data_IF_964143193809
#
_entry.id   IF_964143193809
#
_cell.length_a   1.000
_cell.length_b   1.000
_cell.length_c   1.000
_cell.angle_alpha   90.00
_cell.angle_beta   90.00
_cell.angle_gamma   90.00
#
_symmetry.space_group_name_H-M   'P 1'
#
loop_
_entity.id
_entity.type
_entity.pdbx_description
1 polymer ?
#
# COMPACT_ATOMS: atom_id res chain seq x y z
N UNK A 1 -12.93 -60.21 11.80
CA UNK A 1 -12.25 -58.94 12.45
C UNK A 1 -12.15 -57.65 11.78
N UNK A 2 -13.00 -57.14 11.48
CA UNK A 2 -12.95 -55.77 10.94
C UNK A 2 -13.37 -54.86 11.87
N UNK A 3 -12.33 -53.82 13.12
CA UNK A 3 -13.25 -52.84 13.42
C UNK A 3 -12.35 -51.18 13.41
N UNK A 4 -12.78 -50.68 13.21
CA UNK A 4 -12.21 -48.79 12.91
C UNK A 4 -12.39 -48.04 14.13
N UNK A 5 -11.96 -47.07 13.70
CA UNK A 5 -11.70 -45.61 14.57
C UNK A 5 -10.14 -45.35 14.36
N UNK A 6 -9.66 -44.35 13.67
CA UNK A 6 -8.83 -43.11 14.26
C UNK A 6 -9.18 -42.03 13.67
N UNK A 7 -10.50 -41.27 13.74
CA UNK A 7 -10.93 -39.84 13.22
C UNK A 7 -9.39 -39.30 12.90
N UNK A 8 -9.63 -38.30 11.81
CA UNK A 8 -8.27 -37.18 11.74
C UNK A 8 -8.85 -36.22 12.55
N UNK A 9 -8.52 -35.76 13.38
CA UNK A 9 -9.32 -34.06 13.58
C UNK A 9 -8.50 -33.06 12.67
N UNK A 10 -9.50 -32.52 12.46
CA UNK A 10 -9.75 -31.07 11.43
C UNK A 10 -9.28 -30.16 12.00
N UNK A 11 -8.43 -29.58 11.29
CA UNK A 11 -7.49 -28.65 11.91
C UNK A 11 -8.73 -26.84 12.34
N UNK A 12 -9.25 -27.06 13.98
CA UNK A 12 -10.15 -26.14 13.83
C UNK A 12 -8.90 -24.86 14.29
N UNK A 13 -9.36 -24.10 14.03
CA UNK A 13 -9.56 -21.99 13.78
C UNK A 13 -9.68 -21.76 12.58
N UNK A 14 -11.11 -21.77 11.96
CA UNK A 14 -11.69 -20.60 11.22
C UNK A 14 -12.20 -19.74 12.05
N UNK A 15 -12.70 -18.74 12.43
CA UNK A 15 -13.66 -17.94 13.10
C UNK A 15 -14.35 -17.34 11.63
N UNK A 16 -15.16 -17.74 11.13
CA UNK A 16 -16.40 -17.48 9.62
C UNK A 16 -16.82 -16.14 10.66
N UNK A 17 -16.93 -14.79 9.75
CA UNK A 17 -17.68 -13.85 10.43
C UNK A 17 -19.07 -14.21 9.27
N UNK A 18 -20.12 -13.82 10.34
CA UNK A 18 -21.53 -13.95 9.43
C UNK A 18 -21.52 -13.08 8.15
N UNK A 19 -22.17 -13.49 7.18
CA UNK A 19 -22.07 -13.24 5.94
C UNK A 19 -23.24 -11.47 5.82
N UNK A 20 -24.22 -11.80 6.56
CA UNK A 20 -24.54 -10.53 6.71
C UNK A 20 -24.43 -9.21 7.02
N UNK A 21 -23.06 -9.11 7.50
CA UNK A 21 -22.86 -7.84 8.80
C UNK A 21 -21.39 -7.18 7.53
N UNK A 22 -21.27 -7.80 6.77
CA UNK A 22 -19.69 -6.78 6.34
C UNK A 22 -19.57 -5.95 5.36
N UNK A 23 -20.89 -5.91 4.79
CA UNK A 23 -21.45 -4.99 3.50
C UNK A 23 -21.30 -3.16 3.42
N UNK A 24 -21.82 -2.99 4.91
CA UNK A 24 -22.58 -2.03 4.79
C UNK A 24 -21.95 -0.95 6.22
N UNK A 25 -21.50 -1.81 7.28
CA UNK A 25 -20.66 -0.82 8.25
C UNK A 25 -19.40 -0.66 7.93
N UNK A 26 -18.86 -1.79 7.50
CA UNK A 26 -17.04 -1.56 7.42
C UNK A 26 -16.51 -0.33 6.35
N UNK A 27 -17.62 0.08 5.26
CA UNK A 27 -17.31 1.11 4.01
C UNK A 27 -16.63 2.29 4.82
N UNK A 28 -17.82 2.37 5.67
CA UNK A 28 -17.86 4.10 6.31
C UNK A 28 -16.60 4.43 7.41
N UNK A 29 -16.29 3.57 8.03
CA UNK A 29 -14.68 3.81 8.76
C UNK A 29 -13.31 3.28 8.18
N UNK A 30 -13.34 2.50 7.22
CA UNK A 30 -11.78 2.34 6.30
C UNK A 30 -11.72 3.29 5.24
N UNK A 31 -12.64 4.11 4.81
CA UNK A 31 -12.97 5.14 3.94
C UNK A 31 -12.03 4.26 2.29
N UNK A 32 -11.86 4.38 2.28
CA UNK A 32 -11.23 3.56 0.58
C UNK A 32 -12.01 2.96 -0.11
N UNK A 33 -12.10 2.24 -1.43
CA UNK A 33 -13.09 1.44 -2.09
C UNK A 33 -12.09 -0.27 -1.76
N UNK A 34 -13.21 -1.08 -1.67
CA UNK A 34 -13.01 -2.69 -1.03
C UNK A 34 -13.60 -3.70 -2.82
N UNK A 35 -14.13 -3.20 -3.59
CA UNK A 35 -14.24 -3.80 -4.46
C UNK A 35 -13.44 -4.22 -5.65
N UNK A 36 -14.17 -5.45 -6.47
CA UNK A 36 -13.14 -6.41 -7.26
C UNK A 36 -12.23 -5.26 -8.02
N UNK A 37 -12.39 -4.30 -8.58
CA UNK A 37 -11.55 -3.37 -9.53
C UNK A 37 -10.43 -2.71 -8.35
N UNK A 38 -10.90 -2.65 -7.23
CA UNK A 38 -9.70 -1.70 -6.54
C UNK A 38 -8.45 -2.98 -6.27
N UNK A 39 -8.97 -4.41 -5.90
CA UNK A 39 -8.10 -5.37 -5.69
C UNK A 39 -7.57 -5.43 -6.75
N UNK A 40 -8.02 -5.75 -7.90
CA UNK A 40 -7.55 -5.90 -9.07
C UNK A 40 -6.52 -4.95 -9.53
N UNK A 41 -6.44 -3.86 -9.42
CA UNK A 41 -5.69 -2.35 -9.20
C UNK A 41 -4.42 -2.50 -8.03
N UNK A 42 -4.33 -2.95 -6.93
CA UNK A 42 -3.80 -3.55 -6.20
C UNK A 42 -2.68 -4.76 -6.52
N UNK A 43 -3.20 -5.64 -7.38
CA UNK A 43 -2.73 -6.73 -7.79
C UNK A 43 -1.79 -6.37 -8.66
N UNK A 44 -2.33 -5.50 -10.00
CA UNK A 44 -1.09 -4.59 -10.69
C UNK A 44 -0.58 -3.89 -10.24
N UNK A 45 -0.76 -3.35 -9.01
CA UNK A 45 0.17 -2.35 -8.64
C UNK A 45 1.46 -3.27 -8.13
N UNK A 46 0.92 -4.15 -7.50
CA UNK A 46 2.25 -5.78 -6.87
C UNK A 46 3.21 -6.21 -8.07
N UNK A 47 2.52 -6.11 -9.31
CA UNK A 47 3.26 -6.60 -10.60
C UNK A 47 4.15 -5.14 -11.11
N UNK A 48 3.51 -4.27 -11.08
CA UNK A 48 3.73 -2.81 -11.43
C UNK A 48 5.46 -2.79 -10.52
N UNK A 49 5.26 -2.84 -9.32
CA UNK A 49 6.71 -2.84 -8.06
C UNK A 49 7.71 -3.94 -8.89
N UNK A 50 7.15 -5.47 -9.18
CA UNK A 50 7.95 -6.57 -9.13
C UNK A 50 8.82 -5.74 -10.76
N UNK A 51 8.31 -5.25 -11.61
CA UNK A 51 8.99 -5.07 -12.58
C UNK A 51 10.22 -3.54 -12.67
N UNK A 52 9.70 -2.46 -11.34
CA UNK A 52 10.60 -1.38 -11.00
C UNK A 52 11.43 -1.43 -10.33
N UNK A 53 11.37 -2.32 -9.39
CA UNK A 53 12.18 -3.05 -8.39
C UNK A 53 13.35 -4.06 -9.12
N UNK A 54 13.17 -4.61 -10.23
CA UNK A 54 13.88 -5.24 -11.54
C UNK A 54 13.87 -7.18 -10.55
N UNK A 55 12.71 -6.60 -10.31
CA UNK A 55 12.67 -8.82 -9.88
C UNK A 55 12.84 -8.56 -8.74
N UNK A 56 12.79 -7.58 -7.42
CA UNK A 56 12.62 -8.10 -6.35
C UNK A 56 11.56 -7.68 -5.54
N UNK A 57 11.39 -8.13 -4.82
CA UNK A 57 10.11 -7.91 -4.04
C UNK A 57 10.17 -6.81 -2.34
N UNK A 58 11.68 -6.54 -2.35
CA UNK A 58 12.16 -5.53 -1.36
C UNK A 58 13.11 -5.50 -2.02
N UNK A 59 13.97 -4.08 -1.24
CA UNK A 59 15.03 -3.53 -0.93
C UNK A 59 16.13 -3.83 0.20
N UNK A 60 15.72 -4.37 1.26
CA UNK A 60 16.48 -4.51 2.59
C UNK A 60 17.58 -5.63 2.27
N UNK A 61 18.78 -5.68 2.72
CA UNK A 61 19.41 -6.32 2.37
C UNK A 61 19.65 -7.83 3.38
N UNK A 62 17.88 -8.40 3.12
CA UNK A 62 17.86 -9.96 4.35
C UNK A 62 18.13 -10.91 3.42
N UNK A 63 18.55 -12.19 4.21
CA UNK A 63 18.84 -13.27 3.64
C UNK A 63 18.30 -14.73 3.79
N UNK A 64 18.26 -14.58 5.18
CA UNK A 64 17.29 -15.48 5.87
C UNK A 64 16.76 -15.30 7.06
N UNK A 65 15.78 -14.53 7.05
CA UNK A 65 14.43 -14.09 7.78
C UNK A 65 13.32 -15.48 8.43
N UNK A 66 13.30 -15.33 9.76
CA UNK A 66 12.49 -15.95 10.52
C UNK A 66 10.91 -15.71 10.89
N UNK A 67 10.88 -14.22 11.12
CA UNK A 67 9.45 -13.66 11.02
C UNK A 67 9.60 -12.63 10.43
N UNK A 68 8.45 -12.37 9.17
CA UNK A 68 8.19 -11.32 8.57
C UNK A 68 6.70 -10.71 8.76
N UNK A 69 6.96 -9.56 8.82
CA UNK A 69 5.41 -8.68 8.90
C UNK A 69 5.32 -7.67 7.58
N UNK A 70 3.93 -8.05 6.87
CA UNK A 70 3.40 -6.56 6.22
C UNK A 70 2.32 -6.22 6.99
N UNK A 71 2.66 -4.84 6.95
CA UNK A 71 1.61 -3.49 7.53
C UNK A 71 0.92 -3.23 6.43
N UNK A 72 -0.41 -2.90 6.25
CA UNK A 72 -1.63 -3.11 5.38
C UNK A 72 -1.53 -3.63 3.83
N UNK A 73 -1.72 -4.67 4.04
CA UNK A 73 -1.07 -5.97 3.51
C UNK A 73 -2.15 -6.11 1.81
N UNK A 74 -3.34 -5.02 1.93
CA UNK A 74 -4.16 -5.10 1.18
C UNK A 74 -4.93 -6.62 0.74
N UNK A 75 -4.64 -7.20 -0.68
CA UNK A 75 -4.92 -8.36 -1.33
C UNK A 75 -4.06 -9.51 -0.29
N UNK A 76 -2.86 -9.23 0.39
CA UNK A 76 -2.14 -10.36 0.48
C UNK A 76 -1.12 -10.67 -0.34
N UNK A 77 -1.30 -10.68 -1.55
CA UNK A 77 -0.28 -10.90 -2.45
C UNK A 77 1.40 -10.70 -2.52
N UNK A 78 1.57 -9.80 -1.91
CA UNK A 78 2.92 -9.68 -1.10
C UNK A 78 3.48 -10.56 -0.57
N UNK A 79 2.75 -10.81 0.54
CA UNK A 79 2.83 -11.49 1.87
C UNK A 79 3.23 -12.93 1.23
N UNK A 80 1.53 -13.29 0.37
CA UNK A 80 1.95 -15.05 -0.08
C UNK A 80 3.11 -15.04 -0.73
N UNK A 81 3.59 -14.06 -1.94
CA UNK A 81 4.62 -14.28 -2.82
C UNK A 81 5.78 -14.17 -1.79
N UNK A 82 6.19 -13.56 -0.51
CA UNK A 82 7.30 -13.74 0.15
C UNK A 82 7.44 -14.87 0.99
N UNK A 83 5.97 -15.95 1.34
CA UNK A 83 6.28 -16.67 2.40
C UNK A 83 6.43 -17.88 0.96
N UNK A 84 6.44 -17.97 -0.31
CA UNK A 84 6.74 -18.87 -1.26
C UNK A 84 8.38 -18.54 -1.78
N UNK A 85 8.78 -17.47 -1.29
CA UNK A 85 10.07 -16.78 -1.20
C UNK A 85 11.19 -17.34 0.18
N UNK A 86 10.56 -17.51 0.87
CA UNK A 86 11.17 -17.93 2.29
C UNK A 86 10.21 -19.14 3.10
N UNK A 87 10.47 -20.34 2.78
CA UNK A 87 9.68 -21.45 2.79
C UNK A 87 9.84 -21.66 4.72
N UNK A 88 10.86 -21.18 5.27
CA UNK A 88 11.28 -21.44 6.50
C UNK A 88 10.90 -20.15 7.39
N UNK A 89 10.78 -19.01 6.80
CA UNK A 89 9.69 -18.03 7.40
C UNK A 89 8.27 -18.15 7.77
N UNK A 90 8.06 -17.40 9.33
CA UNK A 90 6.64 -17.25 9.42
C UNK A 90 6.18 -15.90 8.16
N UNK A 91 5.50 -15.77 7.64
CA UNK A 91 4.94 -14.41 7.12
C UNK A 91 3.47 -14.23 7.60
N UNK A 92 3.32 -12.78 8.62
CA UNK A 92 1.87 -12.18 9.08
C UNK A 92 1.52 -11.31 8.01
N UNK A 93 0.31 -10.94 7.07
CA UNK A 93 0.12 -9.84 6.92
C UNK A 93 -0.86 -9.12 7.69
N UNK A 94 -1.11 -7.59 7.77
CA UNK A 94 -2.06 -7.38 8.86
C UNK A 94 -2.64 -6.72 7.40
N UNK A 95 -3.83 -6.49 8.13
CA UNK A 95 -4.84 -5.22 7.40
C UNK A 95 -6.26 -4.80 8.23
N UNK A 96 -6.44 -3.83 7.68
CA UNK A 96 -7.91 -3.59 8.09
C UNK A 96 -9.25 -4.65 7.50
N UNK A 97 -9.04 -4.59 6.92
CA UNK A 97 -9.79 -4.83 5.32
C UNK A 97 -10.10 -6.49 5.29
N UNK A 98 -10.79 -7.42 5.46
CA UNK A 98 -10.92 -8.70 5.22
C UNK A 98 -10.72 -9.19 3.85
N UNK A 99 -9.65 -8.90 2.72
CA UNK A 99 -9.71 -8.97 1.62
C UNK A 99 -8.76 -10.24 1.05
N UNK A 100 -8.41 -10.89 2.14
CA UNK A 100 -7.52 -11.77 1.76
C UNK A 100 -7.47 -13.71 1.03
N UNK A 101 -7.29 -13.72 0.50
CA UNK A 101 -8.02 -15.26 -0.74
C UNK A 101 -7.33 -16.12 0.91
N UNK A 102 -8.34 -17.32 1.17
CA UNK A 102 -8.55 -18.54 1.81
C UNK A 102 -7.55 -19.39 2.03
N UNK A 103 -7.40 -19.79 0.62
CA UNK A 103 -5.79 -20.08 0.69
C UNK A 103 -4.37 -19.95 0.10
N UNK A 104 -3.45 -19.77 1.11
CA UNK A 104 -2.25 -19.21 1.14
C UNK A 104 -1.49 -20.58 1.58
N UNK A 105 0.25 -20.07 1.26
CA UNK A 105 1.01 -20.98 1.54
C UNK A 105 0.91 -21.58 3.27
N UNK A 106 1.78 -22.56 3.83
CA UNK A 106 1.68 -22.72 4.95
C UNK A 106 2.11 -21.87 6.14
N UNK A 107 3.09 -21.04 5.75
CA UNK A 107 3.53 -20.35 6.54
C UNK A 107 3.30 -18.63 6.89
N UNK A 108 2.34 -19.04 6.22
CA UNK A 108 1.62 -17.06 5.90
C UNK A 108 0.13 -17.39 6.38
N UNK A 109 -0.11 -16.20 7.26
CA UNK A 109 -1.21 -15.38 7.88
C UNK A 109 -1.39 -14.42 8.18
N UNK A 110 -3.10 -14.29 8.03
CA UNK A 110 -3.22 -13.06 7.74
C UNK A 110 -4.15 -12.28 9.59
N UNK A 111 -3.84 -11.52 9.44
CA UNK A 111 -4.26 -10.54 11.16
C UNK A 111 -5.18 -9.26 10.60
N UNK A 112 -6.60 -9.42 11.05
CA UNK A 112 -7.62 -8.50 10.81
C UNK A 112 -7.44 -7.65 11.98
N UNK A 113 -6.62 -5.82 11.88
CA UNK A 113 -6.01 -5.08 12.69
C UNK A 113 -5.77 -3.79 12.26
N UNK A 114 -6.08 -2.76 12.56
CA UNK A 114 -5.64 -1.37 12.65
C UNK A 114 -4.27 -1.06 13.11
N UNK A 115 -3.45 -0.75 12.05
CA UNK A 115 -1.93 -0.69 12.58
C UNK A 115 -1.83 0.17 13.10
N UNK A 116 -2.42 1.41 13.23
CA UNK A 116 -2.46 2.53 13.62
C UNK A 116 -2.69 2.26 15.67
N UNK A 117 -3.20 1.57 15.90
CA UNK A 117 -3.77 1.06 17.20
C UNK A 117 -2.08 0.05 17.56
N UNK A 118 -2.13 0.33 19.41
CA UNK A 118 -1.19 -0.15 19.80
C UNK A 118 -0.96 -1.93 19.73
N UNK A 119 0.26 -2.30 18.67
CA UNK A 119 0.50 -3.59 18.65
C UNK A 119 0.84 -4.49 19.81
N UNK A 120 0.09 -5.89 19.25
CA UNK A 120 0.54 -6.37 20.70
C UNK A 120 1.22 -8.04 20.74
N UNK A 121 1.87 -7.91 19.82
CA UNK A 121 3.65 -8.60 19.18
C UNK A 121 4.28 -8.18 20.79
N UNK A 122 5.30 -9.20 20.68
CA UNK A 122 6.49 -8.82 21.41
C UNK A 122 7.42 -7.67 21.10
N UNK A 123 8.13 -7.15 21.96
CA UNK A 123 9.41 -6.28 21.48
C UNK A 123 10.41 -7.14 20.54
N UNK A 124 11.21 -6.77 20.12
CA UNK A 124 12.19 -7.16 18.95
C UNK A 124 11.67 -8.52 18.83
N UNK A 125 10.50 -8.46 17.86
CA UNK A 125 9.73 -9.82 17.43
C UNK A 125 10.29 -10.86 16.15
N UNK A 126 10.09 -9.30 14.65
CA UNK A 126 10.26 -9.59 13.72
C UNK A 126 11.76 -9.17 13.08
N UNK A 127 11.87 -10.01 11.82
CA UNK A 127 13.74 -9.86 11.54
C UNK A 127 13.09 -8.93 10.37
N UNK A 128 11.96 -8.78 9.73
CA UNK A 128 11.63 -7.85 8.92
C UNK A 128 11.05 -7.20 9.06
N UNK A 129 9.92 -5.97 8.57
CA UNK A 129 8.76 -5.37 8.93
C UNK A 129 8.77 -4.28 7.61
N UNK A 130 7.57 -4.46 6.66
CA UNK A 130 7.41 -4.46 5.52
C UNK A 130 6.24 -3.36 5.41
N UNK A 131 6.21 -2.21 4.26
CA UNK A 131 5.03 -1.56 4.40
C UNK A 131 5.13 -0.70 2.83
N UNK A 132 3.69 -0.88 2.02
CA UNK A 132 4.24 -0.22 0.95
C UNK A 132 2.45 0.52 0.85
N UNK A 133 3.01 1.77 0.10
CA UNK A 133 1.50 2.49 -0.35
C UNK A 133 0.91 3.08 0.81
N UNK A 134 1.36 3.41 2.09
CA UNK A 134 0.54 3.11 3.10
C UNK A 134 0.39 4.62 3.03
N UNK A 135 0.40 5.49 2.06
CA UNK A 135 -0.42 7.22 2.17
C UNK A 135 -1.80 7.10 1.68
N UNK A 136 -2.69 7.63 2.62
CA UNK A 136 -3.69 8.08 2.44
C UNK A 136 -4.14 7.42 3.70
N UNK A 137 -3.56 6.43 4.13
CA UNK A 137 -4.15 5.40 5.27
C UNK A 137 -4.29 5.37 6.46
N UNK A 138 -2.69 5.92 6.54
CA UNK A 138 -2.11 6.41 7.73
C UNK A 138 -1.96 7.87 8.20
N UNK A 139 -2.54 8.02 9.03
CA UNK A 139 -2.41 9.09 10.01
C UNK A 139 -1.45 9.83 10.96
N UNK A 140 -0.80 8.60 11.34
CA UNK A 140 1.00 8.75 12.31
C UNK A 140 1.89 8.06 12.39
N UNK A 141 2.68 8.32 11.08
CA UNK A 141 3.54 7.73 10.81
C UNK A 141 4.84 7.67 12.06
N UNK A 142 5.05 8.76 12.80
CA UNK A 142 6.08 9.26 13.54
C UNK A 142 5.44 8.15 14.59
N UNK A 143 4.54 7.61 15.23
CA UNK A 143 3.92 6.63 16.15
C UNK A 143 4.22 5.19 15.15
N UNK A 144 3.29 5.37 14.17
CA UNK A 144 3.96 3.92 12.95
C UNK A 144 5.19 3.51 12.88
N UNK A 145 6.41 4.31 12.77
CA UNK A 145 7.56 3.89 12.86
C UNK A 145 8.34 3.55 14.47
N UNK A 146 7.90 4.58 15.53
CA UNK A 146 7.82 4.14 16.69
C UNK A 146 7.58 2.60 17.10
N UNK A 147 6.61 2.33 16.41
CA UNK A 147 5.81 0.56 16.76
C UNK A 147 7.06 -0.22 16.07
N UNK A 148 7.48 -0.03 14.60
CA UNK A 148 8.09 -1.01 13.22
C UNK A 148 9.56 -0.79 14.83
N UNK A 149 10.07 0.14 15.33
CA UNK A 149 11.65 0.23 15.89
C UNK A 149 11.14 -0.73 17.17
N UNK A 150 10.02 -0.77 17.58
CA UNK A 150 9.95 -1.58 19.37
C UNK A 150 9.89 -3.12 18.84
N UNK A 151 9.26 -3.29 17.46
CA UNK A 151 9.24 -4.67 17.70
C UNK A 151 10.18 -5.40 16.67
N UNK A 152 10.59 -4.88 15.58
CA UNK A 152 11.60 -4.82 15.12
C UNK A 152 12.95 -5.70 15.99
N UNK A 153 13.89 -6.60 15.64
CA UNK A 153 14.56 -7.11 16.31
C UNK A 153 16.00 -6.30 16.41
N UNK A 154 17.08 -6.30 17.38
CA UNK A 154 18.02 -5.83 16.75
C UNK A 154 19.11 -6.49 15.58
N UNK A 155 19.04 -5.61 14.69
CA UNK A 155 19.78 -6.12 13.62
C UNK A 155 18.69 -6.37 12.51
N UNK A 156 17.48 -6.44 12.66
CA UNK A 156 16.41 -6.55 11.74
C UNK A 156 16.34 -5.27 10.55
N UNK A 157 15.17 -5.25 10.04
CA UNK A 157 15.22 -4.53 8.54
C UNK A 157 13.19 -3.84 9.14
N UNK A 158 13.75 -2.66 8.74
CA UNK A 158 11.91 -2.14 8.11
C UNK A 158 12.20 -1.51 7.00
N UNK A 159 11.63 -1.65 5.96
CA UNK A 159 11.48 -1.04 5.01
C UNK A 159 9.48 -0.61 4.17
N UNK A 160 9.34 0.63 3.89
CA UNK A 160 8.87 1.77 3.65
C UNK A 160 8.64 1.81 2.26
N UNK A 161 8.08 1.41 1.04
CA UNK A 161 7.52 1.40 -0.15
C UNK A 161 6.34 2.28 -0.74
N UNK A 162 6.65 3.54 -1.33
CA UNK A 162 5.34 4.44 -1.67
C UNK A 162 5.99 4.85 -3.31
N UNK A 163 4.96 4.97 -4.19
CA UNK A 163 4.85 5.90 -5.14
C UNK A 163 4.41 6.81 -4.95
N UNK A 164 5.19 8.19 -4.31
CA UNK A 164 4.87 9.22 -3.79
C UNK A 164 3.61 9.98 -4.92
N UNK A 165 2.51 10.70 -4.12
CA UNK A 165 1.29 11.11 -4.69
C UNK A 165 2.00 12.70 -5.18
N UNK A 166 2.96 13.24 -5.61
CA UNK A 166 3.42 14.77 -5.97
C UNK A 166 3.64 14.45 -7.31
N UNK A 167 3.00 14.82 -8.12
CA UNK A 167 3.37 14.75 -9.36
C UNK A 167 4.21 15.82 -9.47
N UNK A 168 5.72 15.84 -10.59
CA UNK A 168 6.28 16.59 -10.57
C UNK A 168 7.35 16.21 -12.52
N UNK A 169 7.86 17.31 -12.84
CA UNK A 169 8.42 17.03 -13.68
C UNK A 169 10.27 17.29 -13.81
N UNK A 170 11.01 16.29 -14.47
CA UNK A 170 12.45 16.73 -14.49
C UNK A 170 13.38 17.31 -15.45
N UNK A 171 12.21 18.20 -16.35
CA UNK A 171 12.67 19.12 -17.25
C UNK A 171 11.97 20.25 -17.53
N UNK A 172 11.42 21.09 -16.45
CA UNK A 172 10.46 22.13 -16.77
C UNK A 172 9.31 22.12 -17.38
N UNK A 173 8.74 20.77 -18.44
CA UNK A 173 7.70 20.85 -19.10
C UNK A 173 6.76 20.41 -18.71
N UNK A 174 6.42 20.70 -17.66
CA UNK A 174 4.92 20.80 -17.22
C UNK A 174 4.73 22.42 -16.89
N UNK A 175 3.76 22.97 -17.91
CA UNK A 175 3.43 24.39 -17.63
C UNK A 175 2.17 24.34 -16.18
N UNK A 176 3.30 25.56 -15.35
CA UNK A 176 2.44 25.90 -14.18
C UNK A 176 1.40 26.13 -14.20
N UNK A 177 0.55 26.53 -15.05
CA UNK A 177 -1.50 27.00 -15.82
C UNK A 177 -1.33 25.50 -16.27
N UNK A 178 -0.95 24.27 -16.03
CA UNK A 178 -1.70 23.04 -16.76
C UNK A 178 -2.76 22.72 -15.87
N UNK A 179 -3.49 21.29 -16.26
CA UNK A 179 -4.64 20.99 -15.28
C UNK A 179 -3.90 19.90 -14.39
N UNK A 180 -2.14 19.11 -15.20
CA UNK A 180 -1.76 18.33 -14.26
C UNK A 180 -1.23 18.94 -13.03
N UNK A 181 -0.27 20.13 -13.23
CA UNK A 181 -0.01 21.41 -12.02
C UNK A 181 -1.07 21.18 -10.89
N UNK A 182 -2.17 21.97 -11.44
CA UNK A 182 -3.94 22.01 -10.67
C UNK A 182 -3.93 20.87 -9.89
N UNK A 183 -4.10 19.21 -10.67
CA UNK A 183 -4.63 18.51 -10.15
C UNK A 183 -3.55 17.97 -9.10
N UNK A 184 -2.05 18.08 -8.87
CA UNK A 184 -1.47 17.80 -7.92
C UNK A 184 -1.43 18.68 -6.95
N UNK A 185 -1.61 19.97 -6.78
CA UNK A 185 -1.81 20.75 -5.72
C UNK A 185 -3.01 20.77 -5.06
N UNK A 186 -3.95 20.63 -5.86
CA UNK A 186 -5.15 20.62 -5.50
C UNK A 186 -5.21 19.08 -4.56
N UNK A 187 -4.92 18.02 -4.98
CA UNK A 187 -4.61 16.82 -4.31
C UNK A 187 -3.69 16.62 -2.99
N UNK A 188 -2.63 17.35 -3.12
CA UNK A 188 -1.88 17.81 -2.36
C UNK A 188 -3.04 18.30 -0.42
N UNK A 189 -3.15 19.55 -0.98
CA UNK A 189 -4.26 20.55 -0.34
C UNK A 189 -4.98 19.89 0.55
N UNK A 190 -6.14 18.88 -0.66
CA UNK A 190 -7.37 17.99 0.02
C UNK A 190 -6.21 17.28 1.05
N UNK A 191 -5.64 15.99 0.68
CA UNK A 191 -4.86 15.06 1.41
C UNK A 191 -4.39 15.57 3.21
N UNK A 192 -4.16 16.62 2.74
CA UNK A 192 -3.63 17.43 4.17
C UNK A 192 -4.71 17.93 5.08
N UNK A 193 -5.82 18.55 4.61
CA UNK A 193 -6.77 18.65 5.09
C UNK A 193 -7.78 16.86 5.56
N UNK A 194 -7.42 16.45 5.12
CA UNK A 194 -7.88 14.71 5.47
C UNK A 194 -6.74 14.52 6.99
N UNK A 195 -5.96 14.66 6.87
CA UNK A 195 -4.52 14.86 7.96
C UNK A 195 -3.62 13.36 7.32
N UNK A 196 -3.36 13.37 6.26
CA UNK A 196 -2.55 11.89 5.78
C UNK A 196 -1.89 12.81 4.46
N UNK A 197 -0.90 13.20 4.73
CA UNK A 197 -0.16 14.52 3.78
C UNK A 197 0.67 13.13 2.31
N UNK A 198 0.20 13.41 1.10
CA UNK A 198 1.02 12.49 -0.16
C UNK A 198 2.59 13.17 0.03
N UNK A 199 2.90 13.57 1.09
CA UNK A 199 4.16 14.22 0.67
C UNK A 199 5.18 13.70 1.85
N UNK A 200 4.48 12.43 2.68
CA UNK A 200 5.02 11.77 4.10
C UNK A 200 5.68 10.96 3.59
N UNK A 201 6.39 10.29 2.51
CA UNK A 201 7.57 9.91 1.87
C UNK A 201 8.96 10.80 2.20
N UNK A 202 8.29 11.88 2.03
CA UNK A 202 9.84 12.92 1.91
C UNK A 202 10.33 13.12 3.10
N UNK A 203 9.62 12.74 4.14
CA UNK A 203 9.75 12.77 5.47
C UNK A 203 10.25 11.56 6.28
N UNK A 204 10.13 10.34 5.59
CA UNK A 204 10.09 9.00 6.15
C UNK A 204 12.09 8.52 6.92
N UNK A 205 12.49 9.07 5.57
CA UNK A 205 14.33 8.84 5.97
C UNK A 205 14.62 9.58 7.47
N UNK A 206 14.13 11.12 7.79
CA UNK A 206 14.41 11.63 8.75
C UNK A 206 13.62 11.56 10.28
N UNK A 207 12.80 10.86 10.01
CA UNK A 207 11.95 10.11 11.07
C UNK A 207 12.38 8.93 11.29
N UNK A 208 12.71 7.87 10.33
CA UNK A 208 13.40 6.25 10.71
C UNK A 208 14.86 7.06 11.20
N UNK A 209 15.71 7.82 11.18
CA UNK A 209 16.89 8.09 11.63
C UNK A 209 16.70 8.86 13.42
N UNK A 210 15.45 9.90 13.34
CA UNK A 210 14.85 10.17 14.52
C UNK A 210 14.87 9.34 15.29
N UNK A 211 13.78 8.31 15.17
CA UNK A 211 13.65 7.02 15.90
C UNK A 211 14.81 6.04 16.55
N UNK A 212 15.48 6.15 15.66
CA UNK A 212 16.76 5.70 16.15
C UNK A 212 17.40 4.40 15.41
N UNK A 213 16.48 4.53 14.41
CA UNK A 213 17.44 3.44 13.53
C UNK A 213 18.80 3.72 12.58
N UNK A 214 19.49 2.56 12.83
CA UNK A 214 20.37 2.94 11.81
C UNK A 214 20.77 2.50 10.44
N UNK A 215 21.69 2.84 9.44
CA UNK A 215 21.75 2.49 8.20
C UNK A 215 20.45 2.61 7.21
N UNK A 216 19.87 3.85 7.85
CA UNK A 216 18.84 4.41 6.44
C UNK A 216 19.12 5.09 5.36
N UNK A 217 18.68 4.11 4.18
CA UNK A 217 18.68 4.29 2.99
C UNK A 217 17.05 4.48 2.25
N UNK A 218 17.66 5.51 1.82
CA UNK A 218 16.74 5.68 0.21
C UNK A 218 16.68 5.83 -0.82
N UNK A 219 16.07 5.38 -1.65
CA UNK A 219 16.47 4.99 -3.27
C UNK A 219 15.11 5.45 -3.81
N UNK A 220 15.19 6.22 -4.67
CA UNK A 220 14.20 6.99 -5.60
C UNK A 220 14.55 6.39 -6.78
N UNK A 221 12.99 6.15 -7.13
CA UNK A 221 12.77 5.47 -8.71
C UNK A 221 11.76 6.83 -9.51
N UNK A 222 12.71 6.50 -10.73
CA UNK A 222 11.44 7.68 -11.39
C UNK A 222 10.19 6.54 -12.25
N UNK A 223 9.04 6.68 -11.71
CA UNK A 223 8.33 6.88 -12.91
C UNK A 223 7.27 7.26 -13.21
N UNK A 224 7.55 7.10 -14.68
CA UNK A 224 6.43 7.78 -15.76
C UNK A 224 4.87 7.22 -15.42
N UNK A 225 3.95 8.90 -15.47
CA UNK A 225 2.33 8.96 -14.93
C UNK A 225 1.62 8.31 -16.31
N UNK A 226 2.60 8.06 -17.64
CA UNK A 226 2.01 7.21 -18.91
C UNK A 226 2.97 7.19 -19.67
N UNK A 227 2.29 6.36 -20.68
CA UNK A 227 3.78 5.75 -21.61
C UNK A 227 4.45 6.08 -22.72
N UNK A 228 4.65 7.44 -22.50
CA UNK A 228 5.55 8.94 -23.17
C UNK A 228 6.99 8.43 -23.15
N UNK A 229 7.48 7.48 -22.12
CA UNK A 229 9.01 7.35 -22.35
C UNK A 229 9.50 6.21 -23.52
N UNK A 230 10.46 6.79 -23.99
CA UNK A 230 11.17 5.75 -25.46
C UNK A 230 11.91 4.37 -24.66
N UNK A 231 12.19 4.41 -23.59
CA UNK A 231 12.77 3.28 -22.90
C UNK A 231 11.05 2.28 -22.62
N UNK A 232 11.89 0.93 -23.31
CA UNK A 232 10.48 0.19 -23.22
C UNK A 232 10.50 -0.49 -21.78
N UNK A 233 10.94 -0.40 -20.95
CA UNK A 233 10.56 -0.85 -19.54
C UNK A 233 10.00 0.79 -18.87
N UNK A 234 10.56 1.64 -18.92
CA UNK A 234 9.48 3.06 -18.64
C UNK A 234 8.33 3.22 -18.98
N UNK A 235 8.23 2.74 -20.36
CA UNK A 235 7.18 2.88 -21.00
C UNK A 235 5.97 1.87 -20.23
N UNK A 236 6.36 0.66 -20.42
CA UNK A 236 5.34 -0.26 -19.94
C UNK A 236 4.60 0.19 -18.41
N UNK A 237 5.81 0.47 -17.45
CA UNK A 237 5.57 1.04 -16.21
C UNK A 237 4.89 2.25 -16.16
N UNK A 238 5.24 3.25 -17.30
CA UNK A 238 3.97 4.35 -17.06
C UNK A 238 2.20 4.41 -18.03
N UNK A 239 2.52 2.97 -18.37
CA UNK A 239 1.63 2.24 -18.51
C UNK A 239 0.25 2.16 -18.29
N UNK A 240 1.35 1.02 -16.98
CA UNK A 240 0.73 0.52 -15.78
C UNK A 240 0.02 2.01 -14.68
N UNK A 241 1.01 2.39 -14.61
CA UNK A 241 0.83 3.99 -13.50
C UNK A 241 -0.20 4.57 -13.99
N UNK A 242 -0.55 5.19 -15.47
CA UNK A 242 -1.86 6.01 -15.84
C UNK A 242 -2.98 5.12 -15.81
N UNK A 243 -2.81 3.59 -16.07
CA UNK A 243 -4.13 2.93 -15.51
C UNK A 243 -4.11 3.10 -13.97
N UNK A 244 -3.31 2.44 -13.27
CA UNK A 244 -3.59 2.61 -11.79
C UNK A 244 -4.33 4.62 -11.23
N UNK A 245 -3.88 5.48 -11.82
CA UNK A 245 -4.25 6.21 -11.95
C UNK A 245 -5.58 7.04 -12.42
N UNK A 246 -6.03 6.22 -13.43
CA UNK A 246 -7.15 6.64 -14.20
C UNK A 246 -8.31 5.80 -13.62
N UNK A 247 -8.03 4.73 -13.18
CA UNK A 247 -9.22 3.17 -12.86
C UNK A 247 -10.44 3.62 -12.33
N UNK A 248 -10.11 4.46 -11.27
CA UNK A 248 -10.59 5.41 -9.85
C UNK A 248 -10.95 6.66 -9.85
N UNK A 249 -9.88 7.66 -10.78
CA UNK A 249 -9.90 8.50 -10.80
C UNK A 249 -10.81 9.71 -11.10
N UNK A 250 -12.52 9.71 -10.93
CA UNK A 250 -13.13 10.48 -10.55
C UNK A 250 -14.08 10.15 -9.51
N UNK A 251 -14.53 8.74 -8.74
CA UNK A 251 -14.86 9.18 -7.16
C UNK A 251 -13.76 9.47 -6.55
N UNK A 252 -12.22 9.27 -6.82
CA UNK A 252 -11.18 9.45 -5.47
C UNK A 252 -11.55 11.42 -5.75
N UNK A 253 -11.25 11.69 -6.90
CA UNK A 253 -11.18 13.33 -6.80
C UNK A 253 -12.55 13.49 -6.45
N UNK A 254 -13.70 13.31 -6.75
CA UNK A 254 -15.32 13.80 -6.07
C UNK A 254 -15.38 13.81 -4.97
N UNK A 255 -14.44 12.73 -4.25
CA UNK A 255 -14.43 12.36 -2.81
C UNK A 255 -13.14 13.60 -2.32
N UNK A 256 -12.15 13.84 -2.53
CA UNK A 256 -11.00 14.21 -2.08
C UNK A 256 -11.35 15.75 -2.55
N UNK A 257 -11.85 16.32 -3.14
CA UNK A 257 -11.73 17.77 -3.69
C UNK A 257 -13.11 17.50 -3.34
N UNK A 258 -14.00 17.71 -3.05
CA UNK A 258 -15.69 18.11 -2.74
C UNK A 258 -15.74 18.06 -1.08
N UNK A 259 -15.31 17.40 -0.42
CA UNK A 259 -14.62 17.09 1.18
C UNK A 259 -13.69 17.68 1.36
N UNK A 260 -12.79 18.32 0.66
CA UNK A 260 -11.28 18.50 0.97
C UNK A 260 -11.34 20.06 0.88
N UNK A 261 -11.80 19.97 -0.66
CA UNK A 261 -12.05 21.94 -0.76
C UNK A 261 -13.10 22.17 -0.91
N UNK A 262 -14.27 21.50 -1.18
CA UNK A 262 -15.73 22.17 -0.97
C UNK A 262 -15.88 22.33 -2.26
N UNK A 263 -15.09 21.15 -3.28
CA UNK A 263 -15.86 21.82 -4.62
C UNK A 263 -17.24 20.99 -4.54
N UNK A 264 -18.00 21.75 -5.56
CA UNK A 264 -19.43 20.74 -6.38
C UNK A 264 -18.79 19.98 -7.23
N UNK A 265 -20.25 19.07 -7.60
CA UNK A 265 -20.04 18.00 -8.27
C UNK A 265 -19.56 18.86 -9.87
N UNK A 266 -20.62 19.57 -10.16
CA UNK A 266 -20.08 20.38 -11.16
C UNK A 266 -19.26 20.90 -11.86
N UNK A 267 -18.34 21.19 -10.58
CA UNK A 267 -16.59 21.78 -10.46
C UNK A 267 -15.78 20.51 -10.71
N UNK A 268 -15.80 19.57 -9.99
CA UNK A 268 -14.93 18.54 -9.88
C UNK A 268 -15.33 17.97 -11.72
N UNK A 269 -16.54 17.84 -12.19
CA UNK A 269 -16.33 17.13 -13.31
C UNK A 269 -15.61 18.30 -14.47
N UNK A 270 -16.01 19.92 -14.46
CA UNK A 270 -15.26 20.54 -15.22
C UNK A 270 -13.91 19.98 -15.51
N UNK A 271 -13.08 20.35 -14.35
CA UNK A 271 -12.18 19.83 -14.26
C UNK A 271 -11.58 18.59 -14.64
N UNK A 272 -12.16 17.24 -14.11
CA UNK A 272 -11.47 16.02 -14.93
C UNK A 272 -12.00 16.27 -16.27
N UNK A 273 -12.78 17.29 -17.12
CA UNK A 273 -12.74 17.28 -18.56
C UNK A 273 -10.97 18.04 -18.85
N UNK A 274 -10.74 19.02 -18.40
CA UNK A 274 -9.67 19.34 -18.41
C UNK A 274 -8.60 18.60 -18.58
N UNK A 275 -8.15 17.78 -17.27
CA UNK A 275 -7.57 17.13 -17.43
C UNK A 275 -7.45 15.96 -17.70
N UNK A 276 -8.34 14.86 -17.88
CA UNK A 276 -8.30 14.38 -19.22
C UNK A 276 -8.41 14.33 -20.65
N UNK A 277 -8.44 15.54 -20.56
CA UNK A 277 -8.38 16.82 -22.21
C UNK A 277 -7.58 17.10 -23.09
N UNK A 278 -6.60 15.76 -22.85
CA UNK A 278 -5.25 16.09 -23.46
C UNK A 278 -5.71 14.77 -24.68
N UNK A 279 -6.20 15.17 -25.63
CA UNK A 279 -6.95 14.90 -26.96
C UNK A 279 -7.42 13.35 -27.12
N UNK A 280 -8.63 13.04 -27.27
CA UNK A 280 -9.60 12.31 -28.39
C UNK A 280 -8.69 13.02 -29.63
#
# INVERSE_FOLDING_TARGET
MYDATSEGQSPQNVIEPDENTVGEEFDDEYGLPIDDMELDRIDMAHAKYFVLLEKKRFLAPIVEPHRILELGCGTGIWSIDIADQFPSAEVTGVDIAPTQPGWVPPNCRFELDDIEQPWTWKDNHFDFIFCRDPIASIRDFPKLISQCYNHVKPGGWVEFQCVMGVLTSDDDSLPEDSAFKAFSDNLRASCAKFGSPIDDPMRWKAQFEAQGFEEVTEVLYKLPCNPWPKDERLKFLGACEMNNLLINLEGFVMRLFGKGLGWSDAQVNVFLIDLCGIRA
#
